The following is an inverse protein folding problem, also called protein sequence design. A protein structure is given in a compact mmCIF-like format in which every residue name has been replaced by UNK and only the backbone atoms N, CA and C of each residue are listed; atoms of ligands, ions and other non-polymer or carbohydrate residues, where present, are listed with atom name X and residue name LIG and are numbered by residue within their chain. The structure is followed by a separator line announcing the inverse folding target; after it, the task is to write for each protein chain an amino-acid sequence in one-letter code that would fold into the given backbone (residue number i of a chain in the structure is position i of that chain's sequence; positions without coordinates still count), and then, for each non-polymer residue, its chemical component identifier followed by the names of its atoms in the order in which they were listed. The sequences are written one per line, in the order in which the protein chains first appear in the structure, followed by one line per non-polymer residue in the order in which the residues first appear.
data_IF_917633135924
#
_entry.id   IF_917633135924
#
_cell.length_a   1.000
_cell.length_b   1.000
_cell.length_c   1.000
_cell.angle_alpha   90.00
_cell.angle_beta   90.00
_cell.angle_gamma   90.00
#
_symmetry.space_group_name_H-M   'P 1'
#
loop_
_entity.id
_entity.type
_entity.pdbx_description
1 polymer ?
#
# COMPACT_ATOMS: atom_id res chain seq x y z
N UNK A 1 -7.90 7.84 -12.46
CA UNK A 1 -7.36 6.79 -10.92
C UNK A 1 -8.14 5.71 -10.79
N UNK A 2 -7.71 4.70 -10.63
CA UNK A 2 -8.47 3.11 -10.75
C UNK A 2 -9.01 3.40 -8.79
N UNK A 3 -9.67 2.88 -8.74
CA UNK A 3 -10.72 2.71 -7.46
C UNK A 3 -9.36 2.19 -6.42
N UNK A 4 -8.65 1.06 -6.67
CA UNK A 4 -7.58 0.46 -5.83
C UNK A 4 -6.31 1.68 -5.69
N UNK A 5 -6.19 2.48 -6.87
CA UNK A 5 -4.97 3.27 -7.12
C UNK A 5 -5.52 4.04 -5.97
N UNK A 6 -6.66 4.86 -6.16
CA UNK A 6 -7.17 5.81 -4.71
C UNK A 6 -7.09 5.31 -3.27
N UNK A 7 -7.30 3.95 -2.92
CA UNK A 7 -7.20 3.86 -2.12
C UNK A 7 -5.94 3.42 -1.40
N UNK A 8 -4.93 2.91 -2.74
CA UNK A 8 -3.35 2.56 -1.75
C UNK A 8 -2.81 4.26 -1.73
N UNK A 9 -3.43 5.23 -2.27
CA UNK A 9 -3.08 6.18 -1.97
C UNK A 9 -3.33 7.47 -1.19
N UNK A 10 -4.94 7.03 -0.77
CA UNK A 10 -5.47 7.60 0.57
C UNK A 10 -4.24 6.94 1.76
N UNK A 11 -4.45 5.36 2.22
CA UNK A 11 -3.59 4.72 2.86
C UNK A 11 -1.97 5.01 3.15
N UNK A 12 -1.15 5.35 2.04
CA UNK A 12 -0.16 5.73 2.05
C UNK A 12 -0.02 7.27 2.95
N UNK A 13 -0.73 8.14 2.27
CA UNK A 13 -0.80 9.58 3.44
C UNK A 13 -1.21 9.55 4.13
N UNK A 14 -2.18 8.16 4.88
CA UNK A 14 -2.25 8.31 6.30
C UNK A 14 -1.29 7.70 7.37
N UNK A 15 -0.57 7.22 6.38
CA UNK A 15 0.80 6.24 7.26
C UNK A 15 1.61 6.73 6.97
N UNK A 16 2.11 8.04 6.25
CA UNK A 16 3.10 8.45 5.93
C UNK A 16 4.12 8.02 5.43
N UNK A 17 3.67 7.25 4.03
CA UNK A 17 4.57 6.71 2.85
C UNK A 17 4.90 7.04 1.73
N UNK A 18 6.37 7.41 1.46
CA UNK A 18 6.49 8.34 0.12
C UNK A 18 6.60 7.23 -1.00
N UNK A 19 6.34 6.11 -0.56
CA UNK A 19 6.72 4.60 -2.44
C UNK A 19 5.97 3.55 -1.78
N UNK A 20 5.02 2.85 -2.54
CA UNK A 20 4.78 1.65 -2.12
C UNK A 20 5.15 1.29 -3.85
N UNK A 21 5.38 -0.15 -3.56
CA UNK A 21 6.03 -1.19 -4.50
C UNK A 21 5.08 -2.26 -4.04
N UNK A 22 4.94 -2.53 -5.74
CA UNK A 22 3.94 -4.22 -5.78
C UNK A 22 4.68 -5.04 -5.64
N UNK A 23 4.68 -6.15 -4.57
CA UNK A 23 5.20 -7.40 -3.80
C UNK A 23 5.58 -8.07 -4.65
N UNK A 24 5.20 -8.36 -6.33
CA UNK A 24 5.48 -9.19 -7.15
C UNK A 24 6.80 -8.64 -7.88
N UNK A 25 6.91 -7.96 -7.36
CA UNK A 25 8.82 -7.34 -8.18
C UNK A 25 9.41 -7.02 -6.11
N UNK A 26 9.35 -7.62 -5.29
CA UNK A 26 9.79 -7.53 -4.03
C UNK A 26 9.88 -9.15 -3.44
N UNK A 27 11.03 -9.78 -4.03
CA UNK A 27 11.41 -10.98 -3.15
C UNK A 27 11.41 -11.69 -2.25
N UNK A 28 11.97 -10.18 -1.25
CA UNK A 28 11.96 -10.59 -0.04
C UNK A 28 11.65 -9.01 0.68
N UNK A 29 11.23 -8.67 2.50
CA UNK A 29 11.21 -7.89 2.77
C UNK A 29 11.45 -7.90 4.23
N UNK A 30 12.26 -7.15 5.21
CA UNK A 30 12.18 -7.38 6.54
C UNK A 30 10.61 -7.00 6.98
N UNK A 31 10.26 -7.65 8.61
CA UNK A 31 9.16 -7.01 8.82
C UNK A 31 8.78 -5.54 9.47
N UNK A 32 9.80 -5.05 9.22
CA UNK A 32 9.51 -3.56 9.49
C UNK A 32 9.53 -3.01 8.13
N UNK A 33 9.39 -3.26 7.03
CA UNK A 33 8.62 -3.00 5.88
C UNK A 33 7.33 -3.00 5.82
N UNK A 34 6.39 -2.08 6.35
CA UNK A 34 4.93 -2.52 6.16
C UNK A 34 4.24 -3.01 5.46
N UNK A 35 3.58 -4.07 5.07
CA UNK A 35 2.78 -4.42 4.04
C UNK A 35 1.33 -3.73 4.09
N UNK A 36 0.64 -3.34 3.36
CA UNK A 36 -0.60 -2.33 3.02
C UNK A 36 -1.56 -2.54 3.23
N UNK A 37 -1.34 -3.96 2.30
CA UNK A 37 -2.60 -4.68 1.08
C UNK A 37 -4.21 -4.71 2.21
N UNK A 38 -3.42 -4.89 3.04
CA UNK A 38 -4.86 -4.92 4.54
C UNK A 38 -5.73 -4.14 4.35
N UNK A 39 -4.96 -2.77 4.83
CA UNK A 39 -5.41 -1.84 4.85
C UNK A 39 -5.96 -1.07 3.80
N UNK A 40 -5.27 -0.93 2.38
CA UNK A 40 -5.77 -0.71 1.65
C UNK A 40 -7.07 -1.68 1.24
N UNK A 41 -7.30 -2.53 1.09
CA UNK A 41 -8.34 -3.32 0.95
C UNK A 41 -10.08 -2.69 1.49
N UNK A 42 -9.43 -2.50 2.58
CA UNK A 42 -10.62 -1.50 3.78
C UNK A 42 -10.93 -0.35 3.08
N UNK A 43 -10.04 0.74 2.27
CA UNK A 43 -10.10 1.59 2.24
C UNK A 43 -10.85 1.51 0.35
N UNK A 44 -10.81 0.24 -0.17
CA UNK A 44 -11.62 0.79 -1.46
C UNK A 44 -13.15 0.64 -1.12
N UNK A 45 -13.26 1.79 -1.47
CA UNK A 45 -14.82 2.88 -1.69
C UNK A 45 -15.23 1.79 -3.39
#
# INVERSE_FOLDING_TARGET
MTRIQSAVQSVAKDQSIDLVVDSNAVAYNSSDVKDITADVLKQVK
#
